data_IF_735921501579
#
_entry.id   IF_735921501579
#
_cell.length_a   1.000
_cell.length_b   1.000
_cell.length_c   1.000
_cell.angle_alpha   90.00
_cell.angle_beta   90.00
_cell.angle_gamma   90.00
#
_symmetry.space_group_name_H-M   'P 1'
#
loop_
_entity.id
_entity.type
_entity.pdbx_description
1 polymer ?
#
# COMPACT_ATOMS: atom_id res chain seq x y z
N UNK A 1 -21.47 -5.02 9.25
CA UNK A 1 -20.13 -5.22 9.12
C UNK A 1 -19.02 -4.24 8.68
N UNK A 2 -18.15 -4.57 9.10
CA UNK A 2 -16.72 -3.31 9.05
C UNK A 2 -15.90 -3.48 7.47
N UNK A 3 -15.57 -2.80 7.47
CA UNK A 3 -14.92 -3.39 5.78
C UNK A 3 -13.19 -3.08 5.41
N UNK A 4 -12.70 -4.07 4.98
CA UNK A 4 -11.13 -4.27 4.60
C UNK A 4 -11.36 -3.99 3.22
N UNK A 5 -10.70 -2.95 3.07
CA UNK A 5 -10.40 -2.01 1.81
C UNK A 5 -8.85 -2.41 1.38
N UNK A 6 -9.01 -3.32 0.57
CA UNK A 6 -7.55 -3.60 0.17
C UNK A 6 -7.07 -2.68 -1.67
N UNK A 7 -5.98 -1.87 -1.06
CA UNK A 7 -5.60 -1.47 -2.51
C UNK A 7 -4.23 -2.16 -2.80
N UNK A 8 -4.76 -2.54 -4.41
CA UNK A 8 -4.23 -3.56 -4.94
C UNK A 8 -3.70 -2.52 -6.24
N UNK A 9 -2.56 -2.78 -7.19
CA UNK A 9 -1.73 -2.01 -8.39
C UNK A 9 -0.12 -2.29 -8.11
N UNK A 10 -0.09 -1.95 -8.87
CA UNK A 10 1.82 -2.39 -9.18
C UNK A 10 2.34 -1.35 -8.36
N UNK A 11 3.69 -1.89 -8.32
CA UNK A 11 5.09 -0.68 -7.45
C UNK A 11 4.05 0.76 -8.01
N UNK A 12 4.43 1.99 -7.24
CA UNK A 12 4.40 3.14 -8.34
C UNK A 12 3.03 3.62 -8.43
N UNK A 13 1.99 2.94 -8.30
CA UNK A 13 0.55 2.96 -8.33
C UNK A 13 -0.11 4.25 -7.95
N UNK A 14 0.64 4.21 -6.53
CA UNK A 14 -0.16 5.57 -5.32
C UNK A 14 -0.82 5.18 -4.43
N UNK A 15 -0.85 3.68 -4.10
CA UNK A 15 -1.57 2.99 -2.88
C UNK A 15 -1.53 3.74 -2.27
N UNK A 16 0.13 3.92 -1.41
CA UNK A 16 0.09 4.53 0.06
C UNK A 16 -0.27 5.83 0.52
N UNK A 17 -0.18 6.48 -1.25
CA UNK A 17 -0.79 7.99 -1.00
C UNK A 17 -2.48 8.11 -1.22
N UNK A 18 -3.12 7.06 -1.33
CA UNK A 18 -4.58 6.65 -1.34
C UNK A 18 -4.92 6.07 -0.28
N UNK A 19 -4.04 5.53 0.64
CA UNK A 19 -4.11 5.16 1.84
C UNK A 19 -4.08 6.02 3.02
N UNK A 20 -3.56 6.89 2.68
CA UNK A 20 -3.04 8.03 3.57
C UNK A 20 -4.70 8.81 3.63
N UNK A 21 -4.78 9.21 2.23
CA UNK A 21 -5.96 10.15 1.80
C UNK A 21 -7.21 9.35 2.60
N UNK A 22 -7.57 7.83 2.40
CA UNK A 22 -8.49 7.32 3.17
C UNK A 22 -8.16 7.12 4.40
N UNK A 23 -7.40 6.96 4.89
CA UNK A 23 -6.93 6.60 6.47
C UNK A 23 -7.25 7.99 7.58
N UNK A 24 -7.19 9.47 6.41
CA UNK A 24 -7.01 10.74 6.97
C UNK A 24 -8.75 11.05 6.98
N UNK A 25 -9.82 10.78 6.19
CA UNK A 25 -11.08 10.90 5.50
C UNK A 25 -12.20 10.20 6.19
N UNK A 26 -11.72 8.92 6.31
CA UNK A 26 -12.74 7.78 6.73
C UNK A 26 -12.19 7.54 8.18
N UNK A 27 -11.28 7.92 8.64
CA UNK A 27 -10.78 7.31 10.32
C UNK A 27 -10.64 5.99 10.19
N UNK A 28 -10.02 5.20 9.20
CA UNK A 28 -9.71 3.47 9.25
C UNK A 28 -8.26 3.82 9.18
N UNK A 29 -7.98 2.69 10.35
CA UNK A 29 -6.02 2.33 10.21
C UNK A 29 -5.37 2.02 8.76
N UNK A 30 -4.76 2.45 8.70
CA UNK A 30 -4.05 2.17 7.34
C UNK A 30 -2.74 1.28 8.29
N UNK A 31 -2.77 -0.41 7.21
CA UNK A 31 -1.83 -1.02 7.49
C UNK A 31 -1.09 -0.96 5.97
N UNK A 32 0.04 -0.94 6.17
CA UNK A 32 1.25 -0.93 4.99
C UNK A 32 2.06 -1.86 5.52
N UNK A 33 2.32 -2.97 4.87
CA UNK A 33 3.08 -3.72 5.17
C UNK A 33 4.65 -3.59 5.00
N UNK A 34 4.87 -2.93 3.67
CA UNK A 34 5.88 -2.05 3.14
C UNK A 34 6.61 -1.10 4.37
N UNK A 35 5.81 -1.12 5.07
CA UNK A 35 6.12 0.37 5.99
C UNK A 35 6.45 -0.54 7.63
N UNK A 36 5.85 -1.53 7.52
CA UNK A 36 6.36 -2.35 8.97
C UNK A 36 7.23 -3.02 8.47
N UNK A 37 7.60 -3.41 7.44
CA UNK A 37 8.94 -3.82 7.21
C UNK A 37 10.21 -2.94 6.77
N UNK A 38 9.81 -1.67 6.50
CA UNK A 38 10.66 -0.62 6.25
C UNK A 38 10.86 -0.50 8.10
N UNK A 39 9.93 -0.03 8.89
CA UNK A 39 10.68 0.17 10.20
C UNK A 39 11.35 -1.22 10.72
N UNK A 40 11.53 -2.08 10.56
CA UNK A 40 12.32 -3.06 11.16
C UNK A 40 13.59 -2.57 10.94
N UNK A 41 14.02 -2.11 9.77
CA UNK A 41 15.78 -1.29 9.55
C UNK A 41 16.08 -1.26 10.47
N UNK A 42 15.91 -0.30 11.76
CA UNK A 42 16.42 -0.18 12.66
C UNK A 42 16.68 -1.15 13.75
N UNK A 43 16.13 -1.96 13.35
CA UNK A 43 16.44 -3.22 14.27
C UNK A 43 17.78 -3.75 14.05
N UNK A 44 18.98 -4.43 14.89
CA UNK A 44 20.08 -5.11 14.41
C UNK A 44 19.63 -6.51 14.96
N UNK A 45 18.78 -7.48 14.36
CA UNK A 45 18.23 -8.50 14.54
C UNK A 45 18.46 -9.37 12.84
N UNK A 46 18.56 -10.63 13.55
CA UNK A 46 19.39 -11.49 11.59
C UNK A 46 17.59 -11.64 11.69
N UNK A 47 16.60 -11.65 11.60
CA UNK A 47 15.73 -11.36 10.60
C UNK A 47 15.17 -9.92 10.29
N UNK A 48 15.58 -9.02 11.07
CA UNK A 48 15.71 -7.40 10.23
C UNK A 48 16.53 -7.24 9.04
N UNK A 49 18.04 -7.54 9.32
CA UNK A 49 19.08 -7.83 8.27
C UNK A 49 18.05 -9.04 6.49
N UNK A 50 17.55 -10.10 7.25
CA UNK A 50 17.24 -10.62 5.94
C UNK A 50 16.06 -10.04 5.03
N UNK A 51 14.90 -9.27 5.91
CA UNK A 51 13.74 -8.30 5.39
C UNK A 51 14.34 -7.42 4.45
N UNK A 52 15.25 -7.00 4.94
CA UNK A 52 16.10 -5.59 4.61
C UNK A 52 16.75 -6.20 2.83
N UNK A 53 17.85 -7.20 3.07
CA UNK A 53 18.45 -7.90 1.55
C UNK A 53 17.19 -8.40 0.67
N UNK A 54 15.84 -8.56 1.25
CA UNK A 54 14.83 -9.55 0.63
C UNK A 54 14.53 -8.27 -0.32
N UNK A 55 14.23 -7.02 0.72
CA UNK A 55 13.43 -6.17 -0.48
C UNK A 55 14.20 -5.01 -1.54
N UNK A 56 15.82 -5.34 -0.56
CA UNK A 56 16.80 -4.74 -1.65
C UNK A 56 16.55 -5.33 -3.19
N UNK A 57 16.42 -6.78 -2.70
CA UNK A 57 16.67 -7.21 -4.22
C UNK A 57 14.89 -7.15 -4.78
N UNK A 58 14.48 -6.70 -4.99
CA UNK A 58 12.40 -6.13 -5.35
C UNK A 58 12.05 -7.37 -4.49
N UNK A 59 12.15 -8.71 -4.06
CA UNK A 59 11.57 -9.81 -4.13
C UNK A 59 10.15 -9.49 -2.78
N UNK A 60 9.56 -10.29 -2.61
CA UNK A 60 8.28 -10.79 -1.55
C UNK A 60 9.17 -11.13 -0.25
N UNK A 61 8.73 -10.59 1.23
CA UNK A 61 9.07 -11.20 1.93
C UNK A 61 8.19 -12.24 2.39
N UNK A 62 8.49 -13.31 2.73
CA UNK A 62 7.91 -14.67 2.89
C UNK A 62 6.32 -14.57 3.45
N UNK A 63 5.55 -15.39 2.75
CA UNK A 63 4.08 -15.08 2.90
C UNK A 63 3.90 -15.62 4.31
N UNK A 64 4.47 -16.61 4.99
CA UNK A 64 4.08 -16.96 6.06
C UNK A 64 4.07 -15.62 7.28
N UNK A 65 5.57 -15.22 7.23
CA UNK A 65 6.19 -13.59 8.25
C UNK A 65 5.22 -12.68 7.46
N UNK A 66 4.74 -12.50 6.64
CA UNK A 66 3.79 -11.45 6.61
C UNK A 66 2.58 -11.55 6.83
N UNK A 67 1.81 -13.01 6.29
CA UNK A 67 0.51 -13.29 7.07
C UNK A 67 0.63 -12.68 8.84
N UNK A 68 1.74 -13.06 9.58
CA UNK A 68 1.43 -13.33 10.90
C UNK A 68 1.38 -11.96 11.22
N UNK A 69 2.08 -10.90 10.61
CA UNK A 69 2.38 -9.88 11.13
C UNK A 69 1.21 -9.00 10.68
N UNK A 70 0.27 -9.33 9.25
CA UNK A 70 -1.01 -8.89 8.99
C UNK A 70 -2.18 -9.49 10.14
N UNK A 71 -1.95 -10.44 10.68
CA UNK A 71 -2.70 -10.66 11.64
C UNK A 71 -2.66 -10.51 12.56
N UNK A 72 -1.31 -9.99 13.50
CA UNK A 72 -1.38 -9.53 14.85
C UNK A 72 -1.60 -7.81 14.67
N UNK A 73 -1.53 -7.40 13.54
CA UNK A 73 -1.74 -5.69 13.47
C UNK A 73 -3.04 -5.56 13.60
N UNK A 74 -4.03 -6.46 12.88
CA UNK A 74 -5.30 -6.56 12.55
C UNK A 74 -6.06 -6.73 13.74
N UNK A 75 -5.66 -7.40 14.84
CA UNK A 75 -6.58 -7.80 16.07
C UNK A 75 -6.01 -7.21 17.26
N UNK A 76 -5.62 -5.92 16.59
CA UNK A 76 -5.61 -4.72 17.37
C UNK A 76 -7.20 -3.39 17.63
N UNK A 77 -7.13 -2.92 18.64
CA UNK A 77 -8.93 -2.59 18.47
C UNK A 77 -8.85 -1.39 17.59
N UNK A 78 -8.05 -0.73 17.05
CA UNK A 78 -8.34 0.26 16.38
C UNK A 78 -8.86 -0.22 14.76
N UNK A 79 -8.86 -1.48 14.61
CA UNK A 79 -8.98 -2.22 13.56
C UNK A 79 -10.97 -2.73 13.93
N UNK A 80 -11.67 -2.87 14.76
CA UNK A 80 -12.78 -3.00 15.12
C UNK A 80 -13.81 -2.67 13.81
N UNK A 81 -13.40 -1.34 13.77
CA UNK A 81 -14.54 -0.35 12.83
C UNK A 81 -13.87 -0.79 11.26
N UNK A 82 -13.06 -1.77 10.65
CA UNK A 82 -12.66 -2.21 9.34
C UNK A 82 -11.17 -1.05 9.59
N UNK A 83 -10.48 -1.67 8.49
CA UNK A 83 -8.65 -1.30 8.22
C UNK A 83 -8.93 -0.85 6.16
N UNK A 84 -7.20 -0.10 6.13
CA UNK A 84 -7.49 -0.08 4.89
C UNK A 84 -5.83 -0.95 4.33
N UNK A 85 -5.50 -2.31 4.02
CA UNK A 85 -4.25 -2.65 3.37
C UNK A 85 -3.74 -2.16 2.35
N UNK A 86 -2.55 -2.09 2.67
CA UNK A 86 -1.73 -1.61 1.10
C UNK A 86 -0.36 -2.32 1.46
N UNK A 87 -0.10 -2.84 0.41
CA UNK A 87 1.03 -4.02 0.27
C UNK A 87 0.35 -5.63 0.45
N UNK A 88 -0.52 -5.64 1.06
CA UNK A 88 -1.18 -7.06 1.39
C UNK A 88 -2.54 -7.24 0.56
N UNK A 89 -2.89 -7.90 0.43
CA UNK A 89 -2.33 -9.43 -0.45
C UNK A 89 -1.29 -9.18 -1.57
N UNK A 90 -0.35 -10.09 -1.82
CA UNK A 90 0.42 -10.35 -2.90
C UNK A 90 0.40 -11.48 -3.33
N UNK A 91 0.42 -12.41 -2.60
CA UNK A 91 0.30 -13.99 -3.55
C UNK A 91 -1.25 -14.75 -3.18
N UNK A 92 -1.15 -15.46 -3.88
CA UNK A 92 -2.56 -16.29 -3.69
C UNK A 92 -2.55 -16.91 -2.26
N UNK A 93 -1.57 -17.06 -1.41
CA UNK A 93 -1.29 -17.85 -0.14
C UNK A 93 -2.04 -16.38 0.80
N UNK A 94 -0.95 -15.50 0.40
CA UNK A 94 -1.83 -14.47 1.35
C UNK A 94 -3.26 -13.88 1.20
N UNK A 95 -4.10 -14.14 0.32
CA UNK A 95 -5.47 -13.79 -0.78
C UNK A 95 -6.14 -14.75 0.28
N UNK A 96 -5.78 -16.27 0.32
CA UNK A 96 -6.53 -17.04 0.75
C UNK A 96 -6.85 -16.99 2.45
N UNK A 97 -5.21 -16.17 3.12
CA UNK A 97 -5.42 -15.89 4.73
C UNK A 97 -6.39 -14.86 4.72
N UNK A 98 -6.49 -13.69 4.08
CA UNK A 98 -7.14 -12.62 4.21
C UNK A 98 -8.91 -12.84 4.29
N UNK A 99 -8.92 -14.00 3.64
CA UNK A 99 -10.55 -14.54 3.26
C UNK A 99 -10.49 -15.41 4.20
N UNK A 100 -10.05 -15.89 5.09
CA UNK A 100 -10.01 -16.69 6.68
C UNK A 100 -10.31 -15.52 7.60
N UNK A 101 -9.47 -14.61 7.47
CA UNK A 101 -9.05 -13.57 8.73
C UNK A 101 -10.48 -13.13 8.50
N UNK A 102 -11.10 -12.39 6.77
CA UNK A 102 -12.22 -11.50 7.27
C UNK A 102 -13.27 -12.25 7.30
N UNK A 103 -13.51 -13.61 7.11
CA UNK A 103 -14.79 -14.29 7.83
C UNK A 103 -14.79 -14.71 9.19
N UNK A 104 -13.41 -14.52 10.14
CA UNK A 104 -13.33 -14.78 10.98
C UNK A 104 -13.64 -13.79 11.92
N UNK A 105 -13.47 -12.56 11.45
CA UNK A 105 -13.86 -10.72 12.20
C UNK A 105 -15.54 -10.28 11.80
N UNK A 106 -15.90 -11.01 10.94
CA UNK A 106 -17.19 -10.78 9.94
C UNK A 106 -17.00 -9.70 8.91
N UNK A 107 -15.92 -9.21 8.18
CA UNK A 107 -15.77 -8.17 7.61
C UNK A 107 -15.65 -8.47 6.01
N UNK A 108 -16.25 -7.79 5.28
CA UNK A 108 -16.45 -8.12 3.83
C UNK A 108 -15.16 -7.07 3.60
N UNK A 109 -14.31 -7.65 2.37
CA UNK A 109 -13.14 -7.42 1.71
C UNK A 109 -13.56 -6.60 0.45
N UNK A 110 -13.34 -5.08 0.11
CA UNK A 110 -13.31 -4.53 -1.15
C UNK A 110 -11.93 -4.17 -1.70
N UNK A 111 -11.35 -5.12 -2.81
CA UNK A 111 -10.27 -5.20 -3.24
C UNK A 111 -11.04 -4.00 -4.52
N UNK A 112 -10.01 -2.91 -4.22
CA UNK A 112 -9.76 -1.84 -5.15
C UNK A 112 -8.70 -1.99 -5.67
N UNK A 113 -8.30 -2.04 -7.32
CA UNK A 113 -7.02 -1.78 -8.17
C UNK A 113 -7.27 -0.30 -8.86
N UNK A 114 -6.34 0.19 -8.62
CA UNK A 114 -5.38 1.58 -8.81
C UNK A 114 -4.64 1.44 -10.16
N UNK A 115 -5.11 1.45 -11.21
CA UNK A 115 -4.66 0.94 -12.39
C UNK A 115 -4.32 1.83 -13.15
N UNK A 116 -2.91 1.74 -13.28
CA UNK A 116 -1.63 2.79 -14.11
C UNK A 116 -0.65 2.02 -14.76
N UNK A 117 -0.41 2.69 -16.01
CA UNK A 117 0.12 2.27 -17.36
C UNK A 117 1.86 1.68 -16.84
N UNK A 118 2.33 0.98 -17.66
CA UNK A 118 3.90 0.58 -16.91
C UNK A 118 4.77 1.33 -17.26
N UNK A 119 4.62 2.29 -18.22
CA UNK A 119 5.44 3.48 -18.14
C UNK A 119 5.71 4.53 -17.44
N UNK A 120 4.59 4.96 -17.03
CA UNK A 120 4.47 5.47 -15.76
C UNK A 120 4.57 5.01 -14.32
N UNK A 121 5.42 3.86 -14.35
CA UNK A 121 5.16 3.14 -13.41
C UNK A 121 6.91 3.57 -12.98
N UNK A 122 7.81 3.41 -13.70
CA UNK A 122 9.31 3.56 -13.43
C UNK A 122 9.64 5.14 -12.83
N UNK A 123 8.66 6.02 -13.64
CA UNK A 123 8.75 7.13 -13.54
C UNK A 123 8.62 8.08 -11.87
N UNK A 124 7.37 6.82 -11.68
CA UNK A 124 6.87 7.65 -10.47
C UNK A 124 7.64 6.67 -9.14
N UNK A 125 8.50 5.51 -9.08
CA UNK A 125 9.51 4.88 -8.51
C UNK A 125 10.74 5.86 -8.16
N UNK A 126 11.31 5.89 -9.90
CA UNK A 126 12.57 6.47 -9.46
C UNK A 126 12.63 7.96 -9.14
N UNK A 127 11.25 8.78 -9.52
CA UNK A 127 11.46 9.98 -8.92
C UNK A 127 10.52 10.10 -7.43
N UNK A 128 10.07 9.21 -6.87
CA UNK A 128 9.85 9.56 -5.09
C UNK A 128 10.93 9.89 -4.46
N UNK A 129 9.94 10.71 -3.65
CA UNK A 129 11.36 11.28 -2.22
C UNK A 129 9.90 11.50 -1.05
N UNK A 130 10.74 11.05 -0.22
CA UNK A 130 10.03 10.60 1.18
C UNK A 130 10.19 11.67 2.44
N UNK A 131 9.52 12.57 2.96
CA UNK A 131 10.01 13.23 4.29
C UNK A 131 10.28 11.91 5.45
N UNK A 132 11.22 12.15 5.75
CA UNK A 132 11.66 11.09 7.23
C UNK A 132 11.04 11.21 8.68
N UNK A 133 10.19 12.39 8.24
CA UNK A 133 9.71 13.47 9.63
C UNK A 133 7.83 12.96 9.55
N UNK A 134 7.45 13.12 8.25
CA UNK A 134 5.90 12.74 8.16
C UNK A 134 5.67 11.93 7.08
N UNK A 135 6.72 11.03 6.56
CA UNK A 135 6.48 10.20 5.43
C UNK A 135 5.33 10.85 3.93
N UNK A 136 5.12 12.02 4.12
CA UNK A 136 4.95 13.07 3.13
C UNK A 136 5.72 12.48 1.56
N UNK A 137 5.33 12.04 0.72
CA UNK A 137 5.20 12.09 -0.74
C UNK A 137 5.58 12.78 -2.05
N UNK A 138 6.67 13.01 -2.18
CA UNK A 138 6.97 13.57 -2.87
C UNK A 138 7.25 13.10 -4.31
N UNK A 139 7.08 13.65 -5.89
CA UNK A 139 7.77 13.12 -7.17
C UNK A 139 8.61 14.10 -8.07
N UNK A 140 9.79 14.16 -8.13
CA UNK A 140 10.82 15.18 -8.76
C UNK A 140 9.71 15.25 -10.23
N UNK A 141 8.84 15.03 -10.61
CA UNK A 141 8.70 14.69 -12.07
C UNK A 141 6.95 15.07 -12.21
N UNK A 142 6.41 14.43 -10.77
CA UNK A 142 4.88 14.70 -11.08
C UNK A 142 4.18 15.54 -10.00
N UNK A 143 5.49 15.89 -8.53
CA UNK A 143 4.65 16.56 -7.40
C UNK A 143 6.26 16.84 -6.72
N UNK A 144 6.89 17.57 -7.81
CA UNK A 144 8.04 18.41 -6.70
C UNK A 144 7.50 19.18 -5.54
N UNK A 145 8.29 19.20 -4.45
CA UNK A 145 8.54 20.00 -3.41
C UNK A 145 8.82 21.83 -3.96
N UNK A 146 8.08 22.62 -2.97
CA UNK A 146 8.38 23.75 -3.54
C UNK A 146 10.02 24.46 -3.63
N UNK A 147 10.65 24.09 -2.54
CA UNK A 147 12.01 24.17 -2.62
C UNK A 147 12.60 22.64 -2.71
N UNK A 148 13.72 23.04 -3.47
CA UNK A 148 14.29 21.70 -3.42
C UNK A 148 14.84 20.52 -2.43
N UNK A 149 14.12 19.29 -2.78
CA UNK A 149 15.19 18.73 -1.96
C UNK A 149 14.14 18.44 -0.28
N UNK A 150 13.52 19.41 0.34
CA UNK A 150 12.86 20.06 1.60
C UNK A 150 11.25 19.70 1.64
N UNK A 151 11.24 19.12 2.58
CA UNK A 151 9.66 19.12 2.95
C UNK A 151 9.15 20.00 3.06
N UNK A 152 7.85 20.43 2.29
CA UNK A 152 6.66 21.59 2.48
C UNK A 152 6.28 21.16 3.58
N UNK A 153 5.92 20.83 4.94
CA UNK A 153 5.56 20.72 5.88
C UNK A 153 6.53 20.60 7.17
N UNK A 154 8.05 20.02 6.56
CA UNK A 154 8.95 20.21 7.62
C UNK A 154 10.08 20.72 6.76
N UNK A 155 10.46 22.06 7.13
CA UNK A 155 11.35 22.63 6.80
C UNK A 155 12.81 22.29 6.66
N UNK A 156 13.04 21.83 8.20
CA UNK A 156 14.28 21.47 8.30
C UNK A 156 14.22 19.88 7.55
N UNK A 157 13.38 19.16 7.04
CA UNK A 157 13.81 17.94 6.87
C UNK A 157 14.41 17.72 5.23
N UNK A 158 15.48 16.88 4.96
CA UNK A 158 15.74 17.10 3.76
C UNK A 158 15.07 15.77 2.87
N UNK A 159 14.45 15.58 2.10
CA UNK A 159 14.06 14.69 1.73
C UNK A 159 14.93 13.56 1.24
N UNK A 160 14.38 12.13 1.37
CA UNK A 160 15.27 11.15 0.61
C UNK A 160 14.27 9.87 -0.17
N UNK A 161 15.35 9.34 -1.05
CA UNK A 161 15.06 8.34 -1.99
C UNK A 161 15.23 6.88 -1.05
N UNK A 162 14.07 6.31 -1.18
CA UNK A 162 13.95 4.84 -0.62
C UNK A 162 15.19 3.66 -1.38
N UNK A 163 15.90 3.17 -0.64
CA UNK A 163 16.55 2.30 -0.46
C UNK A 163 16.12 1.56 -2.63
N UNK A 164 15.22 0.70 -2.43
CA UNK A 164 14.36 0.02 -3.31
C UNK A 164 14.03 1.15 -4.51
N UNK A 165 14.12 2.25 -4.63
CA UNK A 165 13.44 3.40 -5.90
C UNK A 165 14.65 3.56 -6.78
N UNK A 166 15.52 2.90 -6.73
CA UNK A 166 16.54 2.39 -8.19
C UNK A 166 16.46 1.73 -9.00
N UNK A 167 16.68 1.91 -9.63
CA UNK A 167 16.90 1.38 -11.45
C UNK A 167 16.45 0.65 -11.58
N UNK A 168 17.26 -0.13 -10.97
CA UNK A 168 17.53 -1.76 -11.50
C UNK A 168 16.47 -2.73 -9.58
N UNK A 169 16.81 -2.36 -8.85
CA UNK A 169 15.58 -2.55 -8.08
C UNK A 169 13.83 -2.66 -8.24
N UNK A 170 13.43 -1.44 -8.91
CA UNK A 170 12.26 -1.24 -9.71
C UNK A 170 11.87 -1.87 -10.73
N UNK A 171 12.72 -2.53 -11.59
CA UNK A 171 12.52 -3.53 -12.67
C UNK A 171 12.40 -4.67 -12.11
N UNK A 172 13.25 -4.97 -10.71
CA UNK A 172 13.10 -6.24 -10.39
C UNK A 172 11.46 -6.52 -9.18
N UNK A 173 10.90 -5.45 -8.64
CA UNK A 173 9.57 -5.34 -8.19
C UNK A 173 8.59 -5.41 -9.15
N UNK A 174 8.60 -4.77 -10.41
CA UNK A 174 7.85 -4.87 -11.07
C UNK A 174 7.30 -6.17 -12.04
N UNK A 175 8.77 -7.14 -11.99
CA UNK A 175 8.80 -7.95 -12.27
C UNK A 175 8.12 -9.11 -11.66
N UNK A 176 8.35 -8.99 -10.39
CA UNK A 176 8.12 -9.46 -9.02
C UNK A 176 6.21 -9.04 -9.13
N UNK A 177 5.98 -8.42 -9.64
CA UNK A 177 4.10 -7.87 -9.01
C UNK A 177 3.76 -8.45 -10.26
N UNK A 178 4.63 -8.55 -11.62
CA UNK A 178 3.32 -9.06 -12.67
C UNK A 178 3.65 -10.72 -12.10
N UNK A 179 4.34 -11.60 -11.75
CA UNK A 179 4.41 -12.70 -11.31
C UNK A 179 3.70 -13.04 -10.50
N UNK A 180 4.00 -12.21 -9.25
CA UNK A 180 3.02 -12.94 -8.30
C UNK A 180 1.97 -12.25 -7.37
N UNK A 181 1.87 -10.91 -7.89
CA UNK A 181 0.61 -10.06 -7.41
C UNK A 181 -0.50 -10.12 -8.28
N UNK A 182 0.03 -9.62 -10.01
CA UNK A 182 -1.38 -9.68 -10.77
C UNK A 182 -2.12 -10.59 -10.86
N UNK A 183 -1.73 -11.72 -10.99
CA UNK A 183 -3.08 -12.84 -10.75
C UNK A 183 -4.27 -12.69 -9.96
N UNK A 184 -3.92 -11.81 -8.61
CA UNK A 184 -4.80 -11.76 -7.90
C UNK A 184 -6.07 -10.51 -8.35
N UNK A 185 -5.43 -10.02 -9.30
CA UNK A 185 -6.60 -9.37 -10.20
C UNK A 185 -7.44 -9.95 -11.08
N UNK A 186 -6.72 -10.85 -11.46
CA UNK A 186 -7.93 -12.07 -12.35
C UNK A 186 -9.00 -12.70 -10.98
N UNK A 187 -8.03 -13.23 -10.25
CA UNK A 187 -9.05 -13.74 -8.90
C UNK A 187 -9.85 -13.19 -8.14
N UNK A 188 -9.88 -11.94 -8.10
CA UNK A 188 -10.82 -11.07 -7.30
C UNK A 188 -12.11 -10.50 -8.37
N UNK A 189 -11.55 -10.57 -10.02
CA UNK A 189 -12.26 -10.27 -10.51
C UNK A 189 -13.29 -11.22 -11.29
N UNK A 190 -12.55 -12.80 -11.32
CA UNK A 190 -13.20 -13.55 -11.21
C UNK A 190 -14.59 -13.91 -9.99
N UNK A 191 -14.09 -13.19 -9.08
CA UNK A 191 -15.08 -13.70 -7.83
C UNK A 191 -16.78 -12.35 -7.77
N UNK A 192 -16.27 -11.11 -8.76
CA UNK A 192 -16.78 -10.26 -9.08
C UNK A 192 -16.95 -9.25 -7.79
N UNK A 193 -15.68 -9.20 -7.57
CA UNK A 193 -15.31 -8.54 -6.00
C UNK A 193 -14.47 -7.04 -6.89
N UNK A 194 -13.71 -6.96 -8.05
CA UNK A 194 -12.71 -6.36 -7.99
C UNK A 194 -13.40 -4.90 -8.47
N UNK A 195 -12.99 -3.74 -7.61
CA UNK A 195 -13.01 -2.53 -8.04
C UNK A 195 -11.99 -2.38 -8.94
N UNK A 196 -12.52 -0.81 -9.96
CA UNK A 196 -10.95 -0.83 -11.06
C UNK A 196 -11.44 0.98 -10.30
N UNK A 197 -9.97 1.74 -10.78
CA UNK A 197 -10.05 3.44 -10.49
C UNK A 197 -8.52 3.89 -11.88
N UNK A 198 -8.82 4.45 -12.06
CA UNK A 198 -7.76 5.27 -13.34
C UNK A 198 -6.63 5.75 -12.00
N UNK A 199 -5.77 5.51 -11.87
CA UNK A 199 -4.03 5.71 -11.17
C UNK A 199 -3.72 7.20 -12.19
N UNK A 200 -3.55 6.94 -13.34
CA UNK A 200 -2.90 8.22 -14.07
C UNK A 200 -3.46 9.88 -13.81
N UNK A 201 -4.53 9.37 -12.91
CA UNK A 201 -5.19 11.12 -12.67
C UNK A 201 -4.67 11.59 -11.40
N UNK A 202 -4.76 13.17 -10.71
CA UNK A 202 -4.39 13.46 -9.70
C UNK A 202 -5.08 12.85 -8.42
N UNK A 203 -4.31 12.74 -7.36
CA UNK A 203 -4.82 11.88 -6.47
C UNK A 203 -6.19 12.27 -5.66
N UNK A 204 -6.51 13.80 -5.70
CA UNK A 204 -7.60 13.76 -5.19
C UNK A 204 -9.11 13.44 -6.11
N UNK A 205 -9.05 13.18 -7.51
CA UNK A 205 -9.66 12.60 -8.15
C UNK A 205 -9.46 10.98 -8.51
N UNK A 206 -8.31 10.40 -8.16
CA UNK A 206 -8.62 9.24 -7.78
C UNK A 206 -9.60 8.43 -6.31
N UNK A 207 -8.92 9.52 -5.15
CA UNK A 207 -9.91 9.38 -4.33
C UNK A 207 -11.03 9.24 -4.28
N UNK A 208 -11.87 10.19 -4.72
CA UNK A 208 -13.12 10.77 -5.10
C UNK A 208 -13.41 9.07 -5.92
N UNK A 209 -12.57 8.72 -6.91
CA UNK A 209 -13.39 7.51 -7.73
C UNK A 209 -13.39 6.12 -6.93
N UNK A 210 -12.45 5.95 -6.21
CA UNK A 210 -12.27 4.74 -4.83
C UNK A 210 -13.29 5.40 -3.76
N UNK A 211 -14.06 6.11 -3.23
CA UNK A 211 -14.75 6.64 -2.46
C UNK A 211 -15.76 5.86 -3.21
N UNK A 212 -16.00 6.15 -4.31
CA UNK A 212 -17.11 6.21 -5.21
C UNK A 212 -17.66 4.69 -5.52
N UNK A 213 -16.79 3.89 -5.42
CA UNK A 213 -17.11 2.22 -5.66
C UNK A 213 -17.14 1.63 -4.56
N UNK A 214 -16.60 2.09 -3.27
CA UNK A 214 -16.83 1.84 -1.91
C UNK A 214 -17.98 1.67 -1.76
N UNK A 215 -19.03 0.72 -1.38
CA UNK A 215 -19.88 0.48 -0.78
C UNK A 215 -20.09 1.33 0.28
N UNK A 216 -21.25 2.12 0.56
CA UNK A 216 -21.58 3.51 1.56
C UNK A 216 -21.19 2.67 2.95
N UNK A 217 -20.44 3.06 3.43
CA UNK A 217 -19.87 2.43 5.33
C UNK A 217 -20.44 3.38 5.55
N UNK A 218 -21.53 2.43 6.39
CA UNK A 218 -22.40 3.17 7.57
C UNK A 218 -21.74 4.50 8.37
N UNK A 219 -21.88 5.70 8.02
CA UNK A 219 -21.45 6.85 8.86
C UNK A 219 -22.37 6.75 10.23
N UNK A 220 -22.88 5.33 10.89
CA UNK A 220 -23.51 5.05 12.06
C UNK A 220 -22.47 4.50 13.15
N UNK A 221 -21.59 4.40 12.90
CA UNK A 221 -20.22 4.07 13.78
C UNK A 221 -19.71 5.00 14.96
N UNK A 222 -20.51 6.47 14.83
CA UNK A 222 -20.26 7.60 15.73
C UNK A 222 -21.44 7.64 16.69
N UNK A 223 -21.41 6.93 17.86
CA UNK A 223 -22.37 6.84 19.09
C UNK A 223 -21.54 6.41 20.25
#
# INVERSE_FOLDING_TARGET
MAKIIVLMGAPGAGKGTQARLLQERLHLPQISTGDIFRSLKTAHTPLAQEVREIMERGQLVPDELTIQLVKERTALPDCRDGYILDGFPRTPAQARSLAQLAAEQQNDIIPVLIDVPLELLEKRMTGRRSCPVCNEIYNIYFKPPRYDNVCDLHPEATLIQRADDNPETVHARLATYEEQTRPLVEYYKAAGLLQTVDGTREPEAIYEDIVRVLPQINANARR
#
